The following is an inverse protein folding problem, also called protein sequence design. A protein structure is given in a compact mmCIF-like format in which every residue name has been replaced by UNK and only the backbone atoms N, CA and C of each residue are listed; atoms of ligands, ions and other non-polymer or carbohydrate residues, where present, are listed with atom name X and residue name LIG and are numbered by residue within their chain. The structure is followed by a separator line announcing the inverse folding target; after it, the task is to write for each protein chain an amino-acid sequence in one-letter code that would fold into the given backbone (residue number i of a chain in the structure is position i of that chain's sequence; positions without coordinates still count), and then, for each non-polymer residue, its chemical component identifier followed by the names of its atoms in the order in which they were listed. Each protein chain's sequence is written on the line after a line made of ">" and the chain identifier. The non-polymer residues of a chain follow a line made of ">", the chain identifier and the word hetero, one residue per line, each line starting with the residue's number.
data_IF_989184559527
#
_entry.id   IF_989184559527
#
_cell.length_a   1.000
_cell.length_b   1.000
_cell.length_c   1.000
_cell.angle_alpha   90.00
_cell.angle_beta   90.00
_cell.angle_gamma   90.00
#
_symmetry.space_group_name_H-M   'P 1'
#
loop_
_entity.id
_entity.type
_entity.pdbx_description
1 polymer ?
#
# COMPACT_ATOMS: atom_id res chain seq x y z
N UNK A 1 -47.46 5.52 -12.21
CA UNK A 1 -46.79 4.39 -10.74
C UNK A 1 -45.13 4.19 -11.75
N UNK A 2 -44.16 5.25 -11.00
CA UNK A 2 -43.05 5.13 -11.52
C UNK A 2 -42.36 4.43 -9.75
N UNK A 3 -42.03 3.42 -10.21
CA UNK A 3 -40.83 2.58 -8.99
C UNK A 3 -39.99 3.35 -8.96
N UNK A 4 -39.74 3.99 -8.19
CA UNK A 4 -38.35 4.64 -7.04
C UNK A 4 -37.15 3.06 -7.45
N UNK A 5 -36.29 3.45 -7.94
CA UNK A 5 -34.96 2.78 -7.61
C UNK A 5 -34.43 3.31 -6.05
N UNK A 6 -34.72 2.15 -5.59
CA UNK A 6 -33.84 2.86 -4.05
C UNK A 6 -32.00 2.30 -4.49
N UNK A 7 -31.63 3.78 -4.83
CA UNK A 7 -30.10 3.85 -4.26
C UNK A 7 -29.65 2.99 -3.45
N UNK A 8 -29.32 1.64 -3.29
CA UNK A 8 -28.47 1.15 -2.07
C UNK A 8 -27.15 2.37 -1.69
N UNK A 9 -27.63 2.15 -0.25
CA UNK A 9 -26.56 3.33 0.15
C UNK A 9 -24.84 2.81 0.29
N UNK A 10 -24.10 3.37 0.20
CA UNK A 10 -22.48 2.96 0.08
C UNK A 10 -22.18 1.84 1.40
N UNK A 11 -23.04 2.21 2.44
CA UNK A 11 -23.12 0.98 3.68
C UNK A 11 -23.73 -0.32 3.71
N UNK A 12 -24.66 -0.36 2.85
CA UNK A 12 -25.10 -1.72 2.48
C UNK A 12 -24.34 -2.45 1.37
N UNK A 13 -23.71 -1.67 0.19
CA UNK A 13 -22.59 -2.52 -0.99
C UNK A 13 -21.45 -3.54 0.31
N UNK A 14 -21.18 -2.46 1.45
CA UNK A 14 -19.86 -2.97 2.05
C UNK A 14 -20.87 -3.66 3.19
N UNK A 15 -21.50 -3.70 3.49
CA UNK A 15 -22.33 -5.19 4.88
C UNK A 15 -22.22 -6.09 3.37
N UNK A 16 -23.05 -6.26 2.60
CA UNK A 16 -23.16 -7.34 1.68
C UNK A 16 -21.94 -7.89 1.00
N UNK A 17 -20.53 -6.92 1.64
CA UNK A 17 -19.46 -7.70 1.54
C UNK A 17 -18.82 -8.37 2.86
N UNK A 18 -19.59 -8.42 3.33
CA UNK A 18 -19.15 -9.11 4.73
C UNK A 18 -19.65 -10.02 5.07
N UNK A 19 -21.35 -10.64 4.30
CA UNK A 19 -21.59 -11.30 4.32
C UNK A 19 -21.26 -12.58 3.46
N UNK A 20 -20.56 -12.44 2.59
CA UNK A 20 -20.09 -13.52 1.62
C UNK A 20 -18.41 -13.69 1.58
N UNK A 21 -18.45 -14.82 1.12
CA UNK A 21 -17.31 -15.86 1.11
C UNK A 21 -15.77 -14.40 1.35
N UNK A 22 -15.41 -15.03 2.07
CA UNK A 22 -13.47 -14.35 1.71
C UNK A 22 -12.91 -14.61 0.60
N UNK A 23 -12.56 -15.49 0.32
CA UNK A 23 -12.45 -15.49 -1.45
C UNK A 23 -12.60 -14.72 -2.62
N UNK A 24 -13.77 -14.48 -1.86
CA UNK A 24 -15.10 -13.56 -2.77
C UNK A 24 -14.45 -11.97 -3.06
N UNK A 25 -14.28 -11.94 -1.71
CA UNK A 25 -13.90 -10.31 -1.19
C UNK A 25 -12.26 -10.48 -2.12
N UNK A 26 -11.02 -11.30 -1.85
CA UNK A 26 -9.98 -11.06 -2.33
C UNK A 26 -9.98 -11.07 -4.26
N UNK A 27 -11.07 -11.94 -4.73
CA UNK A 27 -10.51 -11.85 -6.22
C UNK A 27 -11.39 -10.56 -6.90
N UNK A 28 -12.07 -9.94 -6.28
CA UNK A 28 -12.83 -8.54 -6.34
C UNK A 28 -11.59 -7.54 -6.30
N UNK A 29 -10.94 -7.04 -5.22
CA UNK A 29 -9.91 -6.84 -5.06
C UNK A 29 -8.87 -6.65 -6.35
N UNK A 30 -9.14 -7.92 -6.98
CA UNK A 30 -7.74 -8.70 -7.76
C UNK A 30 -8.42 -8.10 -9.26
N UNK A 31 -9.46 -8.06 -9.26
CA UNK A 31 -10.44 -8.00 -10.72
C UNK A 31 -10.15 -6.75 -10.92
N UNK A 32 -10.31 -5.73 -9.62
CA UNK A 32 -10.46 -3.97 -9.85
C UNK A 32 -9.27 -3.79 -9.79
N UNK A 33 -8.14 -4.50 -9.61
CA UNK A 33 -6.50 -3.96 -9.57
C UNK A 33 -6.27 -4.48 -11.52
N UNK A 34 -6.42 -5.68 -11.53
CA UNK A 34 -6.01 -5.82 -12.77
C UNK A 34 -6.77 -5.27 -13.77
N UNK A 35 -8.36 -4.85 -13.75
CA UNK A 35 -9.15 -4.14 -15.10
C UNK A 35 -8.23 -2.49 -14.67
N UNK A 36 -7.93 -2.00 -13.35
CA UNK A 36 -7.54 -0.46 -13.92
C UNK A 36 -6.73 -0.06 -14.84
N UNK A 37 -6.59 1.39 -15.30
CA UNK A 37 -5.95 1.89 -16.40
C UNK A 37 -5.41 3.19 -15.96
N UNK A 38 -4.32 3.74 -16.93
CA UNK A 38 -4.45 4.90 -16.70
C UNK A 38 -5.06 6.03 -16.90
N UNK A 39 -5.85 6.21 -17.81
CA UNK A 39 -6.95 6.45 -18.33
C UNK A 39 -8.18 7.05 -17.36
N UNK A 40 -8.43 6.73 -16.32
CA UNK A 40 -9.44 6.34 -15.22
C UNK A 40 -8.94 7.71 -14.24
N UNK A 41 -7.64 7.86 -14.47
CA UNK A 41 -7.20 8.94 -13.25
C UNK A 41 -7.47 10.26 -13.76
N UNK A 42 -8.07 11.27 -12.96
CA UNK A 42 -8.73 12.47 -13.33
C UNK A 42 -7.40 13.51 -13.51
N UNK A 43 -7.87 14.44 -13.54
CA UNK A 43 -6.48 15.38 -13.70
C UNK A 43 -6.17 15.93 -12.20
N UNK A 44 -7.34 15.92 -11.23
CA UNK A 44 -7.71 16.16 -9.94
C UNK A 44 -6.68 15.23 -9.09
N UNK A 45 -7.01 13.99 -9.08
CA UNK A 45 -6.31 12.45 -8.79
C UNK A 45 -4.67 12.84 -9.41
N UNK A 46 -4.40 12.90 -10.30
CA UNK A 46 -3.26 13.21 -10.53
C UNK A 46 -2.39 14.04 -10.10
N UNK A 47 -2.84 15.03 -9.65
CA UNK A 47 -2.27 16.37 -8.77
C UNK A 47 -2.20 16.01 -7.52
N UNK A 48 -2.64 15.53 -7.08
CA UNK A 48 -3.63 14.91 -5.69
C UNK A 48 -2.15 14.06 -5.31
N UNK A 49 -1.98 12.84 -6.15
CA UNK A 49 -1.23 11.56 -5.79
C UNK A 49 0.90 12.22 -5.97
N UNK A 50 0.64 13.32 -7.13
CA UNK A 50 1.79 13.94 -7.25
C UNK A 50 2.38 15.09 -5.87
N UNK A 51 1.54 15.38 -5.17
CA UNK A 51 1.47 16.13 -3.92
C UNK A 51 1.88 15.01 -2.89
N UNK A 52 1.31 13.90 -2.98
CA UNK A 52 1.36 12.77 -2.07
C UNK A 52 2.64 11.81 -2.29
N UNK A 53 2.97 11.65 -3.39
CA UNK A 53 4.79 11.31 -3.85
C UNK A 53 5.59 12.31 -3.58
N UNK A 54 5.74 13.62 -3.31
CA UNK A 54 6.60 14.75 -3.14
C UNK A 54 6.71 14.77 -1.93
N UNK A 55 5.45 14.61 -0.37
CA UNK A 55 5.54 14.43 0.74
C UNK A 55 6.24 13.29 1.33
N UNK A 56 5.77 12.07 0.64
CA UNK A 56 6.27 10.70 0.93
C UNK A 56 8.16 11.03 0.86
N UNK A 57 8.57 11.63 -0.39
CA UNK A 57 9.65 11.97 -0.94
C UNK A 57 10.51 12.59 0.26
N UNK A 58 9.71 13.70 0.52
CA UNK A 58 9.84 14.70 1.71
C UNK A 58 10.19 13.71 3.20
N UNK A 59 9.22 12.88 3.37
CA UNK A 59 9.62 12.17 4.56
C UNK A 59 10.68 11.66 4.32
N UNK A 60 11.04 10.45 3.66
CA UNK A 60 12.24 9.17 3.46
C UNK A 60 13.48 10.29 3.54
N UNK A 61 13.52 11.52 3.09
CA UNK A 61 14.69 12.18 3.29
C UNK A 61 14.99 12.83 4.67
N UNK A 62 13.94 13.42 5.06
CA UNK A 62 14.28 13.70 6.43
C UNK A 62 14.41 12.30 7.81
N UNK A 63 14.28 11.53 6.91
CA UNK A 63 14.30 9.68 7.81
C UNK A 63 15.71 9.29 8.06
N UNK A 64 16.33 9.85 6.61
CA UNK A 64 18.06 9.45 5.94
C UNK A 64 18.92 9.32 7.53
N UNK A 65 18.95 10.29 8.43
CA UNK A 65 19.67 10.13 9.27
C UNK A 65 19.47 9.53 10.82
N UNK A 66 18.42 8.57 10.82
CA UNK A 66 18.07 7.33 11.50
C UNK A 66 18.82 6.70 11.72
N UNK A 67 19.09 6.03 13.05
CA UNK A 67 19.79 4.35 13.26
C UNK A 67 19.48 3.44 12.61
N UNK A 68 17.78 3.21 12.53
CA UNK A 68 18.10 2.08 11.58
C UNK A 68 17.92 1.80 10.20
N UNK A 69 18.15 2.82 9.86
CA UNK A 69 18.30 2.98 8.09
C UNK A 69 19.98 2.74 7.87
N UNK A 70 20.81 3.35 8.50
CA UNK A 70 22.22 3.07 8.59
C UNK A 70 22.51 1.88 8.71
N UNK A 71 21.99 1.07 10.12
CA UNK A 71 21.78 -0.37 10.26
C UNK A 71 21.61 -1.16 8.64
N UNK A 72 20.36 -0.98 8.17
CA UNK A 72 20.14 -1.34 7.23
C UNK A 72 20.61 -1.10 5.88
N UNK A 73 21.37 -0.15 5.69
CA UNK A 73 22.48 0.33 4.43
C UNK A 73 23.01 -0.87 4.75
N UNK A 74 24.25 -0.60 5.77
CA UNK A 74 25.42 -2.15 6.29
C UNK A 74 25.28 -3.04 5.81
N UNK A 75 23.60 -3.53 6.49
CA UNK A 75 23.38 -4.99 6.22
C UNK A 75 23.27 -5.22 4.67
N UNK A 76 22.80 -4.27 3.75
CA UNK A 76 22.89 -4.38 2.09
C UNK A 76 23.77 -3.97 1.52
N UNK A 77 25.01 -3.55 2.05
CA UNK A 77 26.74 -3.39 1.54
C UNK A 77 26.88 -5.49 1.82
N UNK A 78 26.74 -6.11 2.77
CA UNK A 78 27.14 -6.81 3.79
C UNK A 78 26.67 -7.79 2.63
N UNK A 79 25.09 -8.00 2.38
CA UNK A 79 24.80 -9.20 1.44
C UNK A 79 24.24 -8.87 0.15
N UNK A 80 24.90 -7.89 -0.30
CA UNK A 80 24.70 -7.67 -1.76
C UNK A 80 23.86 -7.84 -2.46
N UNK A 81 22.57 -7.05 -2.66
CA UNK A 81 21.97 -7.69 -3.58
C UNK A 81 21.70 -7.02 -4.74
N UNK A 82 22.55 -7.56 -6.44
CA UNK A 82 22.23 -6.51 -7.47
C UNK A 82 20.95 -6.03 -7.75
N UNK A 83 20.54 -5.07 -8.04
CA UNK A 83 19.36 -4.53 -8.77
C UNK A 83 19.37 -3.14 -9.05
N UNK A 84 18.36 -2.87 -9.84
CA UNK A 84 17.62 -1.94 -10.74
C UNK A 84 17.05 -0.65 -9.61
N UNK A 85 16.47 -1.41 -8.39
CA UNK A 85 15.63 0.00 -7.89
C UNK A 85 16.61 0.72 -6.75
N UNK A 86 15.98 1.81 -6.67
CA UNK A 86 16.99 3.18 -5.75
C UNK A 86 16.42 2.86 -4.56
N UNK A 87 17.43 2.95 -3.35
CA UNK A 87 17.81 3.50 -2.29
C UNK A 87 17.51 5.36 -2.12
N UNK A 88 16.50 5.38 -1.54
CA UNK A 88 16.56 7.41 -1.37
C UNK A 88 17.78 7.87 -0.40
N UNK A 89 18.10 8.53 -0.96
CA UNK A 89 19.17 8.98 -0.16
C UNK A 89 20.75 8.15 -1.28
N UNK A 90 20.41 7.55 -1.96
CA UNK A 90 21.54 6.73 -2.69
C UNK A 90 21.95 5.69 -2.49
N UNK A 91 22.31 5.20 -3.86
CA UNK A 91 22.77 3.57 -4.06
C UNK A 91 21.44 3.13 -4.98
N UNK A 92 21.71 1.63 -5.27
CA UNK A 92 20.86 0.96 -5.89
C UNK A 92 20.73 -0.44 -5.45
N UNK A 93 19.52 -1.34 -5.59
CA UNK A 93 19.25 -2.54 -4.94
C UNK A 93 18.50 -3.46 -5.67
N UNK A 94 17.92 -4.66 -4.88
CA UNK A 94 17.10 -5.96 -5.20
C UNK A 94 15.71 -4.65 -4.86
N UNK A 95 14.36 -5.41 -5.45
CA UNK A 95 12.86 -4.53 -5.33
C UNK A 95 12.88 -4.80 -4.08
N UNK A 96 12.55 -6.15 -3.07
CA UNK A 96 12.50 -6.17 -2.22
C UNK A 96 13.07 -5.74 -0.74
N UNK A 97 14.89 -5.39 -0.82
CA UNK A 97 15.09 -4.10 -0.41
C UNK A 97 15.08 -2.85 -0.39
N UNK A 98 14.79 -2.72 -1.69
CA UNK A 98 14.27 -1.04 -1.82
C UNK A 98 12.61 -0.65 -1.11
N UNK A 99 11.88 -1.57 -1.51
CA UNK A 99 10.53 -1.36 -1.01
C UNK A 99 10.67 -1.29 0.62
N UNK A 100 11.08 -2.32 0.63
CA UNK A 100 11.41 -2.38 2.76
C UNK A 100 12.20 -1.08 3.07
N UNK A 101 13.32 -0.81 2.44
CA UNK A 101 14.01 1.00 2.57
C UNK A 101 13.28 1.72 2.79
N UNK A 102 13.10 1.90 1.27
CA UNK A 102 11.95 3.39 1.40
C UNK A 102 10.72 3.43 1.66
N UNK A 103 9.84 2.35 2.19
CA UNK A 103 9.05 2.29 2.60
C UNK A 103 9.00 2.84 4.25
N UNK A 104 10.03 1.88 5.08
CA UNK A 104 10.56 2.66 6.34
C UNK A 104 11.01 3.85 6.45
N UNK A 105 11.78 4.58 5.30
CA UNK A 105 11.81 5.56 5.55
C UNK A 105 10.61 6.59 5.27
N UNK A 106 10.10 6.48 4.60
CA UNK A 106 8.83 6.82 4.61
C UNK A 106 7.99 7.37 5.57
N UNK A 107 7.98 6.10 6.28
CA UNK A 107 6.92 6.01 7.55
C UNK A 107 7.78 6.39 9.13
N UNK A 108 8.73 6.94 8.62
CA UNK A 108 9.93 7.23 10.69
C UNK A 108 9.84 7.99 11.06
N UNK A 109 9.60 9.20 10.15
CA UNK A 109 9.22 10.65 10.57
C UNK A 109 8.02 10.80 11.18
N UNK A 110 6.72 9.84 10.66
CA UNK A 110 5.26 9.51 11.64
C UNK A 110 5.09 11.29 11.21
N UNK A 111 4.90 11.78 9.43
CA UNK A 111 4.57 13.36 9.17
C UNK A 111 3.66 13.11 8.14
N UNK A 112 3.48 11.39 7.29
CA UNK A 112 3.13 11.23 6.39
C UNK A 112 1.57 11.21 6.44
N UNK A 113 1.14 11.44 5.52
CA UNK A 113 -0.28 11.25 5.19
C UNK A 113 -1.11 10.51 6.20
N UNK A 114 -2.55 10.55 6.60
CA UNK A 114 -3.23 9.90 7.23
C UNK A 114 -4.58 10.12 6.76
N UNK A 115 -5.37 8.88 6.70
CA UNK A 115 -7.00 8.60 6.17
C UNK A 115 -7.57 8.18 7.55
N UNK A 116 -8.37 9.16 7.89
CA UNK A 116 -8.88 8.42 9.40
C UNK A 116 -10.90 8.34 8.69
N UNK A 117 -11.04 7.18 9.34
CA UNK A 117 -12.14 6.53 9.17
C UNK A 117 -12.59 6.36 10.42
N UNK A 118 -14.29 6.15 10.30
CA UNK A 118 -14.97 5.68 11.38
C UNK A 118 -14.36 4.50 12.34
N UNK A 119 -14.07 3.43 11.78
CA UNK A 119 -13.90 2.13 12.16
C UNK A 119 -12.02 2.17 12.79
N UNK A 120 -11.28 2.84 11.99
CA UNK A 120 -9.84 2.94 12.10
C UNK A 120 -9.02 4.28 11.44
N UNK A 121 -7.71 4.14 10.68
CA UNK A 121 -6.75 4.91 10.16
C UNK A 121 -5.77 3.98 9.25
N UNK A 122 -5.40 4.75 8.60
CA UNK A 122 -4.41 4.34 7.65
C UNK A 122 -3.89 5.43 7.37
N UNK A 123 -2.40 4.69 7.04
CA UNK A 123 -1.37 5.91 5.97
C UNK A 123 -0.58 5.55 4.55
N UNK A 124 -2.15 5.81 3.37
CA UNK A 124 -1.67 4.95 2.14
C UNK A 124 -0.13 5.17 1.74
N UNK A 125 0.58 6.47 1.69
CA UNK A 125 2.31 6.47 1.96
C UNK A 125 2.52 5.53 2.07
N UNK A 126 2.48 4.62 2.80
CA UNK A 126 3.33 3.44 3.18
C UNK A 126 3.58 2.76 1.86
N UNK A 127 2.42 2.29 1.01
CA UNK A 127 2.60 2.12 -0.46
C UNK A 127 3.94 2.46 -0.94
N UNK A 128 4.35 4.13 -0.99
CA UNK A 128 5.23 4.55 -1.95
C UNK A 128 6.59 3.45 -2.45
N UNK A 129 7.18 3.35 -1.01
CA UNK A 129 8.34 2.36 -1.52
C UNK A 129 8.26 0.96 -2.03
N UNK A 130 7.30 0.28 -1.61
CA UNK A 130 6.56 -1.03 -2.47
C UNK A 130 6.76 -0.59 -3.71
N UNK A 131 5.42 0.47 -4.35
CA UNK A 131 5.23 0.39 -5.35
C UNK A 131 6.28 1.58 -6.71
N UNK A 132 7.22 2.32 -6.08
CA UNK A 132 8.71 2.92 -6.47
C UNK A 132 9.25 1.49 -6.79
N UNK A 133 9.56 0.62 -5.87
CA UNK A 133 10.34 -0.53 -6.04
C UNK A 133 9.78 -1.41 -7.17
N UNK A 134 8.73 -1.38 -7.24
CA UNK A 134 8.32 -2.34 -8.25
C UNK A 134 7.96 -1.97 -9.26
N UNK A 135 7.59 -0.07 -9.53
CA UNK A 135 7.98 0.31 -11.62
C UNK A 135 9.35 0.08 -11.64
N UNK A 136 10.33 0.71 -10.83
CA UNK A 136 12.08 0.89 -11.30
C UNK A 136 12.12 -0.79 -11.98
N UNK A 137 11.57 -1.81 -11.03
CA UNK A 137 12.25 -3.17 -11.22
C UNK A 137 11.56 -3.31 -12.63
N UNK A 138 10.35 -3.09 -12.62
CA UNK A 138 9.79 -3.37 -14.27
C UNK A 138 10.08 -2.86 -15.43
N UNK A 139 10.41 -0.98 -15.09
CA UNK A 139 11.08 0.19 -16.17
C UNK A 139 9.31 0.61 -16.32
N UNK A 140 8.13 0.33 -15.29
CA UNK A 140 7.40 1.30 -15.80
C UNK A 140 7.21 2.71 -15.94
N UNK A 141 6.66 3.69 -16.84
CA UNK A 141 6.79 4.77 -16.20
C UNK A 141 5.94 5.49 -15.58
N UNK A 142 6.40 6.75 -15.39
CA UNK A 142 5.49 7.97 -13.97
C UNK A 142 3.77 7.84 -14.18
N UNK A 143 3.10 7.53 -14.89
CA UNK A 143 1.67 7.24 -15.18
C UNK A 143 1.18 6.20 -14.90
N UNK A 144 2.36 4.86 -15.10
CA UNK A 144 1.74 3.46 -14.75
C UNK A 144 2.03 3.23 -12.61
N UNK A 145 3.26 3.97 -12.65
CA UNK A 145 3.41 4.06 -11.30
C UNK A 145 2.20 4.89 -10.17
N UNK A 146 2.11 6.46 -11.07
CA UNK A 146 0.96 6.71 -10.33
C UNK A 146 -0.75 6.21 -10.15
N UNK A 147 -0.77 5.21 -11.32
CA UNK A 147 -1.91 4.30 -11.28
C UNK A 147 -1.51 3.34 -10.52
N UNK A 148 -1.15 2.38 -9.97
CA UNK A 148 -0.48 1.56 -9.12
C UNK A 148 -0.25 2.33 -7.96
N UNK A 149 -0.03 3.18 -7.30
CA UNK A 149 -0.07 4.74 -5.95
C UNK A 149 -1.36 4.15 -5.71
N UNK A 150 -2.81 5.30 -6.98
CA UNK A 150 -3.92 5.21 -6.76
C UNK A 150 -4.59 3.76 -6.24
N UNK A 151 -4.90 2.89 -7.41
CA UNK A 151 -4.97 1.72 -6.39
C UNK A 151 -4.41 1.35 -5.19
N UNK A 152 -3.24 1.35 -4.28
CA UNK A 152 -2.79 0.81 -3.27
C UNK A 152 -3.88 2.32 -2.57
N UNK A 153 -4.12 3.37 -2.56
CA UNK A 153 -4.85 4.27 -1.75
C UNK A 153 -6.15 3.54 -1.50
N UNK A 154 -6.78 3.56 -3.14
CA UNK A 154 -7.90 3.27 -3.11
C UNK A 154 -8.52 1.65 -2.06
N UNK A 155 -7.10 0.95 -2.59
CA UNK A 155 -7.70 -0.30 -1.27
C UNK A 155 -7.54 -0.13 -0.03
N UNK A 156 -6.67 0.67 0.16
CA UNK A 156 -6.27 0.88 1.67
C UNK A 156 -7.29 1.79 2.36
N UNK A 157 -7.72 2.79 1.75
CA UNK A 157 -8.55 3.45 2.52
C UNK A 157 -9.78 3.11 2.36
N UNK A 158 -10.56 2.56 1.74
CA UNK A 158 -11.48 1.30 1.64
C UNK A 158 -11.63 -0.11 2.41
N UNK A 159 -10.91 -0.03 2.59
CA UNK A 159 -10.67 -1.54 3.57
C UNK A 159 -10.69 -0.82 5.00
N UNK A 160 -9.55 0.18 5.59
CA UNK A 160 -9.50 1.03 5.85
C UNK A 160 -11.36 1.20 6.63
N UNK A 161 -12.23 1.71 6.13
CA UNK A 161 -13.53 2.44 5.86
C UNK A 161 -14.27 1.69 6.56
N UNK A 162 -14.24 0.07 5.85
CA UNK A 162 -15.02 -1.11 6.03
C UNK A 162 -14.77 -1.81 7.28
N UNK A 163 -13.61 -2.46 7.09
CA UNK A 163 -13.25 -3.19 8.24
C UNK A 163 -12.33 -2.62 9.56
N UNK A 164 -13.25 -2.77 10.57
CA UNK A 164 -12.42 -1.81 11.69
C UNK A 164 -11.67 -3.08 12.69
N UNK A 165 -10.06 -2.87 11.66
CA UNK A 165 -9.15 -3.82 12.29
C UNK A 165 -8.50 -3.24 13.85
N UNK A 166 -8.59 -2.58 13.85
CA UNK A 166 -7.98 -2.09 15.69
C UNK A 166 -8.56 -2.38 16.32
N UNK A 167 -10.70 -2.39 16.39
CA UNK A 167 -10.90 -2.94 17.08
C UNK A 167 -11.12 -4.25 17.47
N UNK A 168 -10.41 -5.23 16.47
CA UNK A 168 -10.51 -6.68 16.53
C UNK A 168 -9.06 -6.90 16.82
N UNK A 169 -7.73 -6.17 17.73
CA UNK A 169 -6.91 -6.92 17.99
C UNK A 169 -5.60 -6.51 16.91
N UNK A 170 -5.99 -5.78 15.77
CA UNK A 170 -4.83 -5.93 14.78
C UNK A 170 -4.63 -3.98 14.61
N UNK A 171 -3.07 -3.78 13.88
CA UNK A 171 -2.56 -2.98 13.58
C UNK A 171 -2.49 -2.27 12.89
N UNK A 172 -3.16 -1.14 12.54
CA UNK A 172 -4.01 -0.08 11.29
C UNK A 172 -2.75 -0.87 10.10
N UNK A 173 -1.31 -0.80 10.20
CA UNK A 173 -0.38 -1.83 9.00
C UNK A 173 -1.24 -3.21 8.81
N UNK A 174 -1.97 -3.76 9.29
CA UNK A 174 -2.11 -5.14 8.60
C UNK A 174 -3.02 -4.88 7.33
N UNK A 175 -3.56 -3.90 7.17
CA UNK A 175 -4.04 -3.71 5.46
C UNK A 175 -3.13 -3.23 4.35
N UNK A 176 -1.86 -2.84 5.00
CA UNK A 176 -1.15 -2.60 3.94
C UNK A 176 -0.82 -3.67 3.05
N UNK A 177 -0.51 -4.89 3.58
CA UNK A 177 0.02 -6.10 3.25
C UNK A 177 -0.91 -6.93 1.75
N UNK A 178 -2.21 -5.80 1.87
CA UNK A 178 -3.29 -6.25 1.09
C UNK A 178 -3.24 -5.25 -0.63
N UNK A 179 -2.90 -4.04 0.21
CA UNK A 179 -2.38 -2.54 -0.77
C UNK A 179 -1.51 -3.13 -1.53
N UNK A 180 -0.46 -3.51 -1.05
CA UNK A 180 1.21 -3.20 -1.10
C UNK A 180 1.23 -4.70 -2.47
N UNK A 181 0.72 -5.83 -2.40
CA UNK A 181 0.47 -7.18 -3.09
C UNK A 181 -0.08 -6.47 -4.15
N UNK A 182 -1.24 -6.18 -4.12
CA UNK A 182 -2.03 -5.33 -5.32
C UNK A 182 -1.45 -4.62 -6.25
N UNK A 183 -1.00 -3.75 -5.79
CA UNK A 183 -0.35 -2.46 -6.70
C UNK A 183 1.22 -2.99 -7.15
N UNK A 184 1.74 -3.86 -6.38
CA UNK A 184 3.14 -4.34 -6.93
C UNK A 184 2.81 -5.35 -8.14
N UNK A 185 1.47 -6.46 -7.86
CA UNK A 185 0.80 -7.12 -8.39
C UNK A 185 0.27 -6.34 -10.13
N UNK A 186 0.22 -5.40 -10.16
CA UNK A 186 -0.25 -4.60 -11.19
C UNK A 186 1.34 -3.95 -11.84
N UNK A 187 2.15 -3.64 -11.30
CA UNK A 187 3.27 -3.11 -12.06
C UNK A 187 4.17 -4.39 -12.64
N UNK A 188 3.83 -5.58 -12.00
CA UNK A 188 4.52 -6.74 -12.37
C UNK A 188 3.72 -7.59 -13.55
N UNK A 189 2.49 -7.00 -14.03
CA UNK A 189 1.79 -7.31 -14.86
C UNK A 189 0.68 -8.82 -14.98
N UNK A 190 0.74 -8.93 -12.99
CA UNK A 190 -0.09 -9.91 -12.92
C UNK A 190 -1.19 -9.94 -13.04
N UNK A 191 -1.89 -11.45 -13.32
CA UNK A 191 -3.58 -11.47 -13.93
C UNK A 191 -4.18 -12.02 -12.54
N UNK A 192 -5.13 -11.61 -12.79
CA UNK A 192 -6.78 -11.02 -11.50
C UNK A 192 -6.04 -12.28 -10.77
N UNK A 193 -6.09 -13.69 -11.03
CA UNK A 193 -5.53 -14.97 -10.10
C UNK A 193 -4.39 -14.83 -9.65
N UNK A 194 -3.51 -14.38 -10.19
CA UNK A 194 -2.22 -14.33 -9.52
C UNK A 194 -2.38 -12.88 -8.40
N UNK A 195 -2.92 -11.78 -8.86
CA UNK A 195 -2.90 -10.85 -8.06
C UNK A 195 -3.48 -11.38 -6.94
N UNK A 196 -4.55 -12.11 -7.14
CA UNK A 196 -5.30 -12.45 -5.95
C UNK A 196 -4.54 -13.63 -4.60
N UNK A 197 -3.69 -14.40 -6.06
CA UNK A 197 -2.97 -15.32 -5.09
C UNK A 197 -1.95 -14.55 -4.59
N UNK A 198 -0.89 -13.26 -4.65
CA UNK A 198 0.27 -12.47 -4.06
C UNK A 198 -0.66 -12.00 -3.02
N UNK A 199 -1.95 -11.84 -2.78
CA UNK A 199 -2.70 -10.78 -1.63
C UNK A 199 -3.11 -12.20 -0.66
N UNK A 200 -3.69 -13.40 -0.84
CA UNK A 200 -3.66 -13.84 0.05
C UNK A 200 -2.76 -14.14 0.97
N UNK A 201 -1.43 -14.59 0.13
CA UNK A 201 -0.17 -15.05 0.60
C UNK A 201 0.47 -13.79 1.38
N UNK A 202 0.67 -12.56 0.90
CA UNK A 202 1.05 -11.61 1.78
C UNK A 202 0.05 -11.16 3.10
N UNK A 203 -1.14 -11.27 2.68
CA UNK A 203 -2.02 -11.29 4.28
C UNK A 203 -1.81 -11.81 5.14
N UNK A 204 -1.39 -13.64 5.20
CA UNK A 204 -1.07 -14.47 5.71
C UNK A 204 0.21 -14.44 6.48
N UNK A 205 0.99 -13.92 5.68
CA UNK A 205 2.73 -14.11 6.50
C UNK A 205 2.71 -12.42 7.39
N UNK A 206 1.94 -11.69 6.95
CA UNK A 206 1.77 -10.21 7.46
C UNK A 206 0.86 -9.69 8.06
N UNK A 207 0.38 -10.68 9.07
CA UNK A 207 -0.61 -9.84 10.43
C UNK A 207 -0.09 -9.37 11.85
N UNK A 208 -0.47 -7.84 11.53
CA UNK A 208 0.47 -6.89 12.55
C UNK A 208 -0.79 -6.83 13.77
N UNK A 209 -0.38 -7.04 14.47
CA UNK A 209 -1.18 -7.61 16.10
C UNK A 209 -0.96 -5.92 16.83
N UNK A 210 -2.19 -5.43 17.08
CA UNK A 210 -2.67 -4.29 18.03
C UNK A 210 -1.35 -4.00 19.25
N UNK A 211 -0.51 -5.19 19.84
CA UNK A 211 0.64 -5.46 20.63
C UNK A 211 1.83 -4.85 20.85
N UNK A 212 2.00 -4.24 19.33
CA UNK A 212 3.15 -3.02 19.06
C UNK A 212 2.99 -2.18 19.55
N UNK A 213 2.06 -1.47 19.70
CA UNK A 213 1.60 -0.41 20.36
C UNK A 213 1.92 -0.64 22.01
N UNK A 214 1.94 -1.97 22.69
CA UNK A 214 2.21 -1.58 23.96
C UNK A 214 3.33 -1.38 24.70
N UNK A 215 3.64 -0.33 25.56
CA UNK A 215 4.71 0.02 25.93
C UNK A 215 5.78 -1.12 26.86
N UNK A 216 6.91 -1.06 26.61
CA UNK A 216 8.30 -0.44 25.86
C UNK A 216 8.36 -0.40 24.63
N UNK A 217 7.41 -1.62 24.09
CA UNK A 217 8.20 -1.63 22.42
C UNK A 217 8.09 -0.49 21.43
N UNK A 218 9.26 -0.51 20.70
CA UNK A 218 9.30 0.46 19.91
C UNK A 218 8.70 0.26 18.86
N UNK A 219 7.98 1.61 18.14
CA UNK A 219 7.44 1.31 16.61
C UNK A 219 8.71 0.99 15.78
#
# INVERSE_FOLDING_TARGET
>A
MRKSRETTGPNEVILAMTESNPRAAVERIAAFTASARPGQLTNETRQLLKRNILDSIGCAIAALPGQPFQALREQFEEYRAPGRCTLIGGGKTSADQAALFNSGLVRYVDLLDSYMAPGGLCHPSDNFGTVLAAAEQTGASGEELMLALAVAYEIQCRFSAAVPVMAKGFNHATQLAISAAASAGKLLGLSAGEIANAIAIATVDNVSLACVHAEPVSQ
#
